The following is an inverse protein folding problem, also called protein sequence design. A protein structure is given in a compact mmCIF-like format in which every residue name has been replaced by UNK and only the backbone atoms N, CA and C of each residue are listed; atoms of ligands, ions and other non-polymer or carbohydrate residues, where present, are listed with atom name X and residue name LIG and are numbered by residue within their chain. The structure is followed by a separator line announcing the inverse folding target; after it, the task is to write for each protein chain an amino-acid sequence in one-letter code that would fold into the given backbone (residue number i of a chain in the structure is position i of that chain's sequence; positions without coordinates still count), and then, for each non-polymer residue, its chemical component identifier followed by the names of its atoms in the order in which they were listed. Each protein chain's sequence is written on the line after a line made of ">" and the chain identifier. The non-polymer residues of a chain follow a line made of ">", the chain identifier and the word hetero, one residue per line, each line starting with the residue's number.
data_IF_395007844170
#
_entry.id   IF_395007844170
#
_cell.length_a   1.000
_cell.length_b   1.000
_cell.length_c   1.000
_cell.angle_alpha   90.00
_cell.angle_beta   90.00
_cell.angle_gamma   90.00
#
_symmetry.space_group_name_H-M   'P 1'
#
loop_
_entity.id
_entity.type
_entity.pdbx_description
1 polymer ?
#
# COMPACT_ATOMS: atom_id res chain seq x y z
N UNK A 1 0.85 -6.40 -14.77
CA UNK A 1 0.98 -4.64 -14.15
C UNK A 1 1.48 -4.28 -13.18
N UNK A 2 2.60 -3.41 -13.33
CA UNK A 2 3.27 -3.48 -11.95
C UNK A 2 2.71 -1.70 -11.57
N UNK A 3 2.76 -1.62 -10.01
CA UNK A 3 1.93 -0.42 -9.80
C UNK A 3 2.12 0.55 -8.54
N UNK A 4 3.32 1.42 -8.35
CA UNK A 4 3.06 1.98 -7.13
C UNK A 4 1.90 2.25 -6.38
N UNK A 5 1.61 1.96 -5.34
CA UNK A 5 0.61 1.95 -4.60
C UNK A 5 1.31 2.57 -3.14
N UNK A 6 1.89 3.83 -3.42
CA UNK A 6 2.03 4.55 -1.83
C UNK A 6 0.46 5.37 -1.34
N UNK A 7 1.13 6.21 -0.20
CA UNK A 7 -0.42 6.31 -0.03
C UNK A 7 -1.10 7.85 -0.30
N UNK A 8 -0.12 8.28 -1.09
CA UNK A 8 -0.92 9.40 -1.82
C UNK A 8 -2.11 8.44 -3.51
N UNK A 9 -1.19 7.57 -3.88
CA UNK A 9 -2.20 6.38 -4.85
C UNK A 9 -3.10 5.92 -4.37
N UNK A 10 -3.13 5.17 -2.88
CA UNK A 10 -3.96 4.56 -1.84
C UNK A 10 -5.23 5.41 -1.97
N UNK A 11 -4.48 6.36 -1.49
CA UNK A 11 -5.69 7.51 -1.40
C UNK A 11 -6.83 8.14 -2.33
N UNK A 12 -6.13 8.27 -3.84
CA UNK A 12 -6.55 8.67 -4.67
C UNK A 12 -7.33 7.07 -5.42
N UNK A 13 -7.31 6.31 -5.03
CA UNK A 13 -8.05 4.77 -5.29
C UNK A 13 -6.97 4.20 -6.86
N UNK A 14 -5.68 4.15 -6.78
CA UNK A 14 -5.15 3.80 -7.89
C UNK A 14 -5.67 2.21 -8.41
N UNK A 15 -5.96 1.34 -6.97
CA UNK A 15 -5.58 0.02 -7.53
C UNK A 15 -7.25 0.30 -7.96
N UNK A 16 -8.69 0.74 -7.82
CA UNK A 16 -10.01 0.51 -8.25
C UNK A 16 -9.46 0.98 -10.08
N UNK A 17 -9.08 2.46 -10.08
CA UNK A 17 -8.94 2.68 -11.29
C UNK A 17 -7.83 1.70 -12.45
N UNK A 18 -6.95 1.28 -11.93
CA UNK A 18 -6.28 0.01 -12.72
C UNK A 18 -7.43 -1.40 -13.03
N UNK A 19 -8.10 -1.70 -11.38
CA UNK A 19 -8.91 -3.12 -11.97
C UNK A 19 -9.89 -2.10 -13.10
N UNK A 20 -10.80 -1.45 -12.96
CA UNK A 20 -11.70 -0.56 -14.40
C UNK A 20 -10.94 -0.71 -15.76
N UNK A 21 -9.82 -0.50 -15.74
CA UNK A 21 -8.69 -0.79 -16.93
C UNK A 21 -8.31 -2.33 -17.62
N UNK A 22 -8.39 -2.86 -16.80
CA UNK A 22 -9.02 -4.45 -16.88
C UNK A 22 -9.51 -4.53 -17.72
N UNK A 23 -11.24 -4.65 -16.71
CA UNK A 23 -12.30 -4.24 -17.36
C UNK A 23 -12.83 -4.19 -18.46
N UNK A 24 -12.42 -3.17 -18.84
CA UNK A 24 -12.23 -1.87 -20.59
C UNK A 24 -11.72 -3.37 -21.38
N UNK A 25 -10.61 -3.86 -20.74
CA UNK A 25 -10.25 -4.73 -22.07
C UNK A 25 -10.39 -5.99 -21.26
N UNK A 26 -11.98 -6.50 -21.23
CA UNK A 26 -12.36 -7.52 -21.00
C UNK A 26 -12.06 -8.34 -19.97
N UNK A 27 -10.97 -8.58 -19.15
CA UNK A 27 -9.95 -9.55 -18.51
C UNK A 27 -10.98 -9.32 -17.13
N UNK A 28 -11.31 -10.62 -17.51
CA UNK A 28 -12.35 -11.48 -15.90
C UNK A 28 -11.74 -11.54 -14.29
N UNK A 29 -12.48 -10.50 -13.72
CA UNK A 29 -11.34 -10.57 -12.02
C UNK A 29 -10.50 -11.56 -11.52
N UNK A 30 -11.78 -12.76 -11.99
CA UNK A 30 -11.50 -14.49 -11.17
C UNK A 30 -9.92 -14.55 -11.84
N UNK A 31 -9.77 -13.81 -13.10
CA UNK A 31 -8.14 -14.17 -13.83
C UNK A 31 -6.95 -13.19 -13.40
N UNK A 32 -7.40 -12.68 -12.14
CA UNK A 32 -6.27 -11.45 -11.83
C UNK A 32 -5.94 -11.99 -10.78
N UNK A 33 -4.30 -12.41 -10.52
CA UNK A 33 -3.97 -12.61 -9.26
C UNK A 33 -2.87 -11.04 -9.15
N UNK A 34 -3.58 -10.79 -7.93
CA UNK A 34 -2.75 -9.09 -6.98
C UNK A 34 -1.45 -9.97 -5.66
N UNK A 35 -0.27 -9.09 -6.39
CA UNK A 35 0.21 -9.85 -5.00
C UNK A 35 1.01 -8.46 -4.90
N UNK A 36 0.83 -7.97 -3.47
CA UNK A 36 1.44 -6.91 -2.63
C UNK A 36 2.64 -6.97 -2.51
N UNK A 37 3.66 -5.98 -2.75
CA UNK A 37 5.03 -6.48 -2.56
C UNK A 37 5.17 -5.99 -1.27
N UNK A 38 6.56 -6.03 -1.00
CA UNK A 38 6.93 -5.12 0.73
C UNK A 38 6.75 -3.85 0.62
N UNK A 39 6.29 -3.38 1.50
CA UNK A 39 5.95 -1.83 2.22
C UNK A 39 6.01 -1.56 3.71
N UNK A 40 5.86 -0.36 4.06
CA UNK A 40 6.25 -0.03 5.12
C UNK A 40 5.12 -0.71 6.02
N UNK A 41 5.60 -1.47 7.00
CA UNK A 41 4.92 -2.29 8.14
C UNK A 41 4.15 -1.10 8.97
N UNK A 42 2.68 -1.51 9.05
CA UNK A 42 1.87 -0.48 10.24
C UNK A 42 2.83 0.32 11.47
N UNK A 43 3.75 -1.06 12.30
CA UNK A 43 4.25 -0.59 13.31
C UNK A 43 5.48 0.53 13.50
N UNK A 44 5.73 0.63 12.09
CA UNK A 44 6.36 1.96 11.49
C UNK A 44 6.04 3.18 11.02
N UNK A 45 4.86 3.09 10.50
CA UNK A 45 4.24 3.52 9.58
C UNK A 45 3.00 5.14 10.78
N UNK A 46 4.27 5.77 11.48
CA UNK A 46 3.65 6.44 11.99
C UNK A 46 3.01 7.78 11.34
N UNK A 47 1.99 8.15 11.37
CA UNK A 47 1.04 9.74 10.73
C UNK A 47 0.43 10.49 11.56
N UNK A 48 0.27 11.76 11.05
CA UNK A 48 -0.76 12.58 12.24
C UNK A 48 -2.01 12.31 12.11
N UNK A 49 -2.96 12.70 12.76
CA UNK A 49 -4.48 13.39 12.92
C UNK A 49 -4.92 14.03 11.81
N UNK A 50 -4.02 14.91 10.47
CA UNK A 50 -5.02 15.22 9.82
C UNK A 50 -4.83 14.35 8.76
N UNK A 51 -3.60 13.61 8.61
CA UNK A 51 -3.56 12.51 7.52
C UNK A 51 -4.80 11.50 7.88
N UNK A 52 -4.63 11.06 8.90
CA UNK A 52 -5.95 10.21 9.00
C UNK A 52 -7.13 10.77 8.59
N UNK A 53 -7.37 12.16 8.65
CA UNK A 53 -9.00 12.74 8.72
C UNK A 53 -8.97 12.39 6.66
N UNK A 54 -7.85 12.68 5.97
CA UNK A 54 -8.08 12.28 4.65
C UNK A 54 -8.53 11.56 4.09
N UNK A 55 -8.14 10.19 4.80
CA UNK A 55 -8.64 8.96 4.12
C UNK A 55 -10.28 8.83 4.78
N UNK A 56 -10.31 9.24 5.94
CA UNK A 56 -11.60 9.02 6.32
C UNK A 56 -12.66 9.99 5.65
N UNK A 57 -12.62 10.90 5.00
CA UNK A 57 -13.55 11.67 4.26
C UNK A 57 -13.58 11.09 3.11
N UNK A 58 -12.64 10.54 2.40
CA UNK A 58 -12.60 9.21 1.25
C UNK A 58 -13.71 8.71 1.63
N UNK A 59 -13.01 7.66 2.53
CA UNK A 59 -14.21 6.76 2.76
C UNK A 59 -14.58 6.50 4.23
N UNK A 60 -15.48 6.57 4.87
CA UNK A 60 -16.18 6.49 6.25
C UNK A 60 -14.83 4.95 7.05
N UNK A 61 -15.05 3.83 5.87
CA UNK A 61 -14.69 2.39 6.15
C UNK A 61 -12.81 2.58 6.33
N UNK A 62 -12.35 3.41 5.95
CA UNK A 62 -10.84 3.48 5.80
C UNK A 62 -10.16 3.79 7.72
N UNK A 63 -11.03 4.25 8.24
CA UNK A 63 -10.80 4.46 9.89
C UNK A 63 -10.10 3.28 10.37
N UNK A 64 -10.79 1.95 10.32
CA UNK A 64 -10.45 0.71 10.83
C UNK A 64 -8.71 0.43 10.20
N UNK A 65 -8.24 0.96 9.17
CA UNK A 65 -6.65 0.91 9.12
C UNK A 65 -5.59 1.93 10.20
N UNK A 66 -6.51 2.62 10.45
CA UNK A 66 -5.86 3.54 12.06
C UNK A 66 -5.38 2.83 13.36
N UNK A 67 -4.67 2.65 13.87
CA UNK A 67 -4.71 2.37 15.10
C UNK A 67 -3.90 3.78 16.03
N UNK A 68 -4.78 3.99 16.87
CA UNK A 68 -4.65 4.72 18.13
C UNK A 68 -2.71 4.73 18.64
N UNK A 69 -1.59 5.63 18.46
CA UNK A 69 -0.22 5.78 18.77
C UNK A 69 -0.55 6.44 20.18
N UNK A 70 -1.47 8.11 20.02
CA UNK A 70 -1.17 8.70 21.09
C UNK A 70 -2.32 9.64 20.59
N UNK A 71 -2.19 11.04 21.68
CA UNK A 71 -3.23 12.20 21.36
C UNK A 71 -2.87 12.10 20.01
N UNK A 72 -1.21 12.91 19.38
CA UNK A 72 -1.43 13.34 18.27
C UNK A 72 -0.85 12.83 16.84
N UNK A 73 -0.65 11.03 16.82
CA UNK A 73 -0.11 10.00 16.35
C UNK A 73 -1.06 8.94 16.19
N UNK A 74 -1.23 8.04 14.82
CA UNK A 74 -1.43 7.27 14.50
C UNK A 74 -0.83 6.57 13.90
N UNK A 75 -0.92 5.19 13.82
CA UNK A 75 -0.75 3.67 13.11
C UNK A 75 -1.05 3.55 12.51
N UNK A 76 -0.78 3.86 10.88
CA UNK A 76 -1.40 3.48 9.28
C UNK A 76 -0.99 2.18 9.18
N UNK A 77 -2.02 1.08 8.49
CA UNK A 77 -2.16 0.00 7.95
C UNK A 77 -2.22 -0.28 5.99
N UNK A 78 -0.95 0.63 5.58
CA UNK A 78 -1.21 0.95 3.89
C UNK A 78 -1.83 -1.06 3.71
N UNK A 79 -0.97 -2.23 3.84
CA UNK A 79 -1.31 -3.19 3.47
C UNK A 79 -2.73 -3.54 3.21
N UNK A 80 -3.12 -3.25 4.67
CA UNK A 80 -4.59 -3.84 4.70
C UNK A 80 -5.29 -2.77 4.09
N UNK A 81 -5.23 -1.84 3.94
CA UNK A 81 -5.82 -1.43 3.14
C UNK A 81 -5.98 -1.67 2.03
N UNK A 82 -4.47 -1.45 1.40
CA UNK A 82 -4.99 -1.92 0.10
C UNK A 82 -5.79 -3.07 -0.55
N UNK A 83 -5.36 -4.32 0.35
CA UNK A 83 -6.35 -5.40 0.70
C UNK A 83 -7.72 -5.56 0.37
N UNK A 84 -8.31 -4.51 1.01
CA UNK A 84 -9.67 -4.10 1.30
C UNK A 84 -10.02 -3.47 -0.04
N UNK A 85 -9.13 -2.48 -1.05
CA UNK A 85 -9.36 -2.06 -2.03
C UNK A 85 -9.71 -3.30 -2.78
N UNK A 86 -8.08 -3.87 -3.10
CA UNK A 86 -8.72 -4.91 -3.93
C UNK A 86 -10.11 -5.83 -3.98
N UNK A 87 -10.51 -6.23 -2.58
CA UNK A 87 -11.49 -7.05 -2.57
C UNK A 87 -12.96 -6.29 -2.94
N UNK A 88 -12.96 -5.20 -2.77
CA UNK A 88 -13.63 -4.20 -3.10
C UNK A 88 -14.64 -4.10 -4.55
N UNK A 89 -13.05 -4.35 -5.31
CA UNK A 89 -13.21 -4.15 -6.70
C UNK A 89 -13.46 -5.66 -7.11
N UNK A 90 -14.02 -6.91 -6.41
CA UNK A 90 -14.03 -8.39 -6.52
C UNK A 90 -12.66 -9.05 -6.52
N UNK A 91 -11.37 -8.77 -6.69
CA UNK A 91 -10.28 -9.75 -6.58
C UNK A 91 -10.34 -10.27 -5.72
N UNK A 92 -10.33 -11.78 -6.21
CA UNK A 92 -10.08 -12.95 -5.11
C UNK A 92 -8.79 -13.43 -4.44
N UNK A 93 -8.24 -13.58 -5.67
CA UNK A 93 -6.41 -14.19 -5.92
C UNK A 93 -5.93 -13.03 -5.43
N UNK A 94 -5.49 -12.79 -4.18
CA UNK A 94 -4.61 -11.66 -3.34
C UNK A 94 -3.47 -12.33 -2.66
N UNK A 95 -2.36 -11.82 -2.15
CA UNK A 95 -1.17 -12.21 -2.12
C UNK A 95 -0.34 -11.18 -1.50
N UNK A 96 0.00 -11.36 -0.54
CA UNK A 96 1.12 -10.83 0.45
C UNK A 96 2.41 -11.02 0.93
N UNK A 97 3.39 -10.07 0.48
CA UNK A 97 4.89 -10.56 0.56
C UNK A 97 4.96 -9.38 2.32
N UNK A 98 4.68 -10.48 3.40
CA UNK A 98 4.61 -9.75 5.05
C UNK A 98 5.85 -9.43 5.30
N UNK A 99 6.82 -8.35 4.18
CA UNK A 99 7.98 -7.69 4.51
C UNK A 99 8.13 -6.57 4.97
N UNK A 100 8.09 -5.82 6.25
CA UNK A 100 8.34 -4.20 6.64
C UNK A 100 9.42 -3.68 6.10
N UNK A 101 9.53 -3.03 5.29
CA UNK A 101 10.49 -2.05 4.34
C UNK A 101 11.40 -1.29 5.03
N UNK A 102 11.27 -0.84 6.21
CA UNK A 102 11.63 -0.13 7.28
C UNK A 102 12.45 -1.24 8.33
N UNK A 103 12.23 -2.39 8.44
CA UNK A 103 12.61 -3.53 9.29
C UNK A 103 13.99 -4.15 8.46
N UNK A 104 14.01 -4.34 7.52
CA UNK A 104 14.35 -5.36 6.42
C UNK A 104 15.47 -4.13 6.02
N UNK A 105 16.73 -3.75 6.43
CA UNK A 105 17.37 -3.10 5.79
C UNK A 105 18.53 -3.41 4.65
N UNK A 106 19.17 -4.40 5.03
CA UNK A 106 19.92 -5.26 3.96
C UNK A 106 18.96 -5.74 2.99
N UNK A 107 17.62 -5.63 2.79
CA UNK A 107 16.73 -5.79 1.51
C UNK A 107 15.96 -5.32 0.52
N UNK A 108 15.57 -3.91 1.91
CA UNK A 108 14.88 -2.68 0.91
C UNK A 108 15.56 -1.75 1.42
N UNK A 109 15.26 -0.41 0.41
CA UNK A 109 15.30 0.47 0.67
C UNK A 109 13.65 1.12 1.61
N UNK A 110 14.31 2.65 2.70
CA UNK A 110 12.44 2.66 2.80
C UNK A 110 13.12 4.15 3.55
N UNK A 111 11.78 4.81 2.73
CA UNK A 111 12.32 6.21 2.76
C UNK A 111 11.68 7.06 4.25
N UNK A 112 11.05 6.26 4.56
CA UNK A 112 10.98 6.09 6.32
C UNK A 112 12.39 6.37 7.24
N UNK A 113 13.07 5.25 7.08
CA UNK A 113 14.37 5.07 7.88
C UNK A 113 15.30 6.39 7.23
N UNK A 114 15.05 6.30 5.97
CA UNK A 114 16.02 7.46 5.25
C UNK A 114 15.99 8.89 6.47
N UNK A 115 15.03 9.10 6.63
CA UNK A 115 13.85 10.38 7.00
C UNK A 115 14.58 10.29 8.51
N UNK A 116 14.64 9.19 9.45
CA UNK A 116 14.60 8.71 10.93
C UNK A 116 16.57 8.79 10.85
N UNK A 117 17.00 8.48 9.85
CA UNK A 117 18.47 8.64 9.55
C UNK A 117 18.81 9.49 9.40
N UNK A 118 18.65 10.55 9.31
CA UNK A 118 18.96 12.45 8.58
C UNK A 118 19.90 11.73 7.16
N UNK A 119 19.10 10.91 6.29
CA UNK A 119 20.24 10.76 5.26
C UNK A 119 19.12 12.00 3.90
N UNK A 120 19.47 12.27 3.35
CA UNK A 120 19.39 13.32 2.30
C UNK A 120 18.50 12.42 1.26
N UNK A 121 19.19 11.33 0.67
CA UNK A 121 18.70 10.09 -0.27
C UNK A 121 18.47 9.08 0.72
N UNK A 122 17.36 8.21 -0.32
CA UNK A 122 17.18 6.73 -0.45
C UNK A 122 17.09 5.96 -1.83
N UNK A 123 17.94 4.83 -1.60
CA UNK A 123 17.60 4.16 -2.69
C UNK A 123 15.99 4.17 -2.97
N UNK A 124 16.12 3.28 -4.65
CA UNK A 124 14.73 2.92 -4.99
C UNK A 124 15.01 1.58 -5.35
N UNK A 125 13.25 0.43 -4.92
CA UNK A 125 13.13 -0.83 -5.28
C UNK A 125 12.79 -1.15 -6.73
N UNK A 126 13.20 -1.57 -7.52
CA UNK A 126 12.44 -1.75 -8.72
C UNK A 126 11.88 -3.21 -8.48
N UNK A 127 10.46 -3.28 -9.11
CA UNK A 127 9.37 -4.37 -9.13
C UNK A 127 8.91 -5.27 -10.54
N UNK A 128 9.35 -5.96 -10.82
CA UNK A 128 9.53 -6.88 -11.94
C UNK A 128 8.05 -7.88 -12.12
N UNK A 129 7.57 -8.01 -13.17
CA UNK A 129 6.46 -9.34 -13.52
C UNK A 129 6.52 -9.67 -14.81
N UNK A 130 6.53 -10.78 -15.03
CA UNK A 130 6.61 -11.48 -16.53
C UNK A 130 5.96 -12.80 -16.24
N UNK A 131 6.17 -13.35 -17.65
CA UNK A 131 5.40 -14.62 -17.98
C UNK A 131 6.60 -15.44 -17.98
N UNK A 132 6.80 -16.65 -17.38
CA UNK A 132 7.63 -17.76 -17.65
C UNK A 132 6.83 -18.25 -18.64
N UNK A 133 7.78 -18.50 -20.47
CA UNK A 133 7.51 -19.36 -21.61
C UNK A 133 7.70 -20.48 -20.87
#
# INVERSE_FOLDING_TARGET
>A
CCLHSGWRGTLKNIVGKTIRKFETKKIKLNDIIAVIGPCLGMQNYEVDKKFKIKFINKNRNYFKFFKSKNKNKDLFDLRSLINFQLKCQGVGNIYNIKKDTYKHSQSFFSHRRSIHQNRVNTGRMINIISFRD
#
